data_IF_286482462845
#
_entry.id   IF_286482462845
#
_cell.length_a   1.000
_cell.length_b   1.000
_cell.length_c   1.000
_cell.angle_alpha   90.00
_cell.angle_beta   90.00
_cell.angle_gamma   90.00
#
_symmetry.space_group_name_H-M   'P 1'
#
loop_
_entity.id
_entity.type
_entity.pdbx_description
1 polymer ?
#
# COMPACT_ATOMS: atom_id res chain seq x y z
N UNK A 1 1.57 8.30 -13.42
CA UNK A 1 1.41 9.18 -12.29
C UNK A 1 0.60 8.56 -11.19
N UNK A 2 1.39 8.96 -10.18
CA UNK A 2 0.52 8.44 -8.82
C UNK A 2 0.26 9.47 -7.84
N UNK A 3 -0.57 10.10 -7.83
CA UNK A 3 -1.19 10.85 -6.90
C UNK A 3 -1.66 10.52 -5.25
N UNK A 4 -0.95 10.93 -4.35
CA UNK A 4 -0.76 9.99 -3.28
C UNK A 4 -1.36 11.05 -2.31
N UNK A 5 -1.85 10.75 -1.41
CA UNK A 5 -2.85 11.13 -0.55
C UNK A 5 -1.94 10.61 0.88
N UNK A 6 -1.37 11.18 1.95
CA UNK A 6 -0.37 10.67 2.76
C UNK A 6 -0.75 11.16 3.86
N UNK A 7 -1.23 10.29 5.04
CA UNK A 7 -1.34 10.68 6.49
C UNK A 7 -0.66 9.77 7.17
N UNK A 8 0.84 10.56 7.45
CA UNK A 8 2.22 9.59 8.13
C UNK A 8 1.55 9.58 9.99
N UNK A 9 2.36 8.76 10.09
CA UNK A 9 2.44 8.71 12.04
C UNK A 9 3.36 9.73 12.43
N UNK A 10 2.50 10.10 14.09
CA UNK A 10 3.90 11.10 14.04
C UNK A 10 4.43 9.99 15.11
N UNK A 11 5.69 9.95 15.36
CA UNK A 11 6.55 8.45 15.86
C UNK A 11 6.62 8.62 17.88
N UNK A 12 6.18 10.23 17.74
CA UNK A 12 6.36 10.59 19.29
C UNK A 12 5.32 9.83 20.26
N UNK A 13 4.48 9.51 19.76
CA UNK A 13 2.99 8.37 19.93
C UNK A 13 3.39 7.29 20.57
N UNK A 14 4.40 6.62 19.68
CA UNK A 14 5.08 5.22 19.84
C UNK A 14 6.06 5.54 21.47
N UNK A 15 5.96 4.33 22.51
CA UNK A 15 6.30 4.19 23.31
C UNK A 15 7.57 3.49 23.53
N UNK A 16 7.88 2.79 22.24
CA UNK A 16 9.37 1.95 22.03
C UNK A 16 10.23 3.05 21.24
N UNK A 17 11.41 3.17 21.91
CA UNK A 17 12.68 3.42 20.66
C UNK A 17 12.76 3.37 19.15
N UNK A 18 11.73 4.14 18.57
CA UNK A 18 12.06 3.29 17.22
C UNK A 18 13.48 4.52 16.11
N UNK A 19 13.80 3.17 15.69
CA UNK A 19 15.00 3.97 15.23
C UNK A 19 15.00 4.90 14.26
N UNK A 20 16.39 5.74 13.38
CA UNK A 20 16.05 6.44 12.83
C UNK A 20 15.08 6.66 11.26
N UNK A 21 15.55 5.33 10.63
CA UNK A 21 14.51 4.95 9.59
C UNK A 21 13.40 4.60 9.32
N UNK A 22 12.91 3.60 10.56
CA UNK A 22 11.45 3.65 11.20
C UNK A 22 10.94 4.94 11.25
N UNK A 23 11.30 5.76 12.14
CA UNK A 23 10.63 7.36 12.01
C UNK A 23 10.69 8.09 10.78
N UNK A 24 11.85 8.24 9.79
CA UNK A 24 11.62 8.23 8.60
C UNK A 24 10.52 8.13 7.78
N UNK A 25 10.20 6.61 7.31
CA UNK A 25 8.98 5.91 6.73
C UNK A 25 7.94 6.06 7.15
N UNK A 26 7.63 6.62 8.35
CA UNK A 26 6.17 7.35 9.45
C UNK A 26 5.67 8.46 8.59
N UNK A 27 6.66 9.26 7.92
CA UNK A 27 6.43 10.71 7.52
C UNK A 27 6.70 10.60 6.34
N UNK A 28 7.31 9.70 5.80
CA UNK A 28 8.42 10.17 4.15
C UNK A 28 7.41 9.95 3.36
N UNK A 29 6.50 11.08 2.79
CA UNK A 29 5.40 10.97 1.73
C UNK A 29 6.17 10.40 0.10
N UNK A 30 7.27 11.06 -0.30
CA UNK A 30 7.88 10.89 -1.08
C UNK A 30 8.34 9.90 -1.34
N UNK A 31 9.21 8.79 0.11
CA UNK A 31 9.12 7.61 -0.27
C UNK A 31 7.79 6.20 -0.40
N UNK A 32 6.80 6.67 -0.16
CA UNK A 32 5.94 5.74 -0.06
C UNK A 32 5.37 6.44 -1.89
N UNK A 33 4.91 7.53 -1.84
CA UNK A 33 4.78 7.88 -3.19
C UNK A 33 5.44 7.16 -4.47
N UNK A 34 6.59 6.59 -4.07
CA UNK A 34 8.06 6.36 -5.45
C UNK A 34 7.57 5.11 -5.08
N UNK A 35 7.61 4.40 -4.35
CA UNK A 35 6.99 2.66 -3.87
C UNK A 35 5.74 2.28 -4.53
N UNK A 36 4.89 3.01 -4.32
CA UNK A 36 3.62 2.69 -4.99
C UNK A 36 3.51 3.04 -6.50
N UNK A 37 4.05 3.88 -6.81
CA UNK A 37 4.53 4.03 -8.39
C UNK A 37 5.19 2.91 -9.33
N UNK A 38 6.09 2.53 -8.58
CA UNK A 38 7.16 1.14 -8.76
C UNK A 38 6.34 -0.28 -8.48
N UNK A 39 5.89 0.01 -7.80
CA UNK A 39 4.83 -1.46 -7.41
C UNK A 39 3.66 -1.46 -8.37
N UNK A 40 2.98 0.05 -8.93
CA UNK A 40 1.73 -0.27 -9.46
C UNK A 40 2.64 -0.64 -11.29
N UNK A 41 3.62 -0.47 -11.65
CA UNK A 41 4.76 -0.13 -12.91
C UNK A 41 4.49 -1.52 -12.97
N UNK A 42 5.20 -2.31 -11.68
CA UNK A 42 5.52 -3.49 -11.80
C UNK A 42 4.39 -4.87 -12.53
N UNK A 43 3.46 -4.65 -11.35
CA UNK A 43 2.26 -5.51 -11.43
C UNK A 43 1.36 -4.81 -12.86
N UNK A 44 1.40 -3.68 -13.57
CA UNK A 44 1.13 -3.70 -14.84
C UNK A 44 1.91 -4.43 -15.90
N UNK A 45 3.13 -4.49 -15.66
CA UNK A 45 3.94 -4.83 -16.59
C UNK A 45 4.36 -6.21 -16.91
N UNK A 46 3.00 -7.22 -15.43
CA UNK A 46 3.11 -8.75 -15.82
C UNK A 46 2.00 -9.29 -16.28
N UNK A 47 2.27 -9.69 -17.50
CA UNK A 47 1.09 -9.82 -18.47
C UNK A 47 0.60 -10.92 -17.98
N UNK A 48 0.81 -11.92 -16.88
CA UNK A 48 0.19 -12.92 -16.72
C UNK A 48 -0.49 -12.40 -14.93
N UNK A 49 -1.08 -10.91 -15.00
CA UNK A 49 -1.75 -10.74 -13.69
C UNK A 49 -3.33 -10.42 -14.24
N UNK A 50 -4.16 -10.54 -13.79
CA UNK A 50 -5.61 -9.90 -13.90
C UNK A 50 -5.76 -8.76 -13.27
N UNK A 51 -5.89 -7.45 -13.84
CA UNK A 51 -6.53 -6.29 -12.88
C UNK A 51 -7.20 -5.94 -13.59
N UNK A 52 -8.23 -4.56 -13.21
CA UNK A 52 -9.20 -3.82 -13.56
C UNK A 52 -8.59 -3.08 -15.08
N UNK A 53 -9.32 -3.33 -16.14
CA UNK A 53 -8.94 -2.55 -17.35
C UNK A 53 -8.95 -1.19 -17.20
N UNK A 54 -9.40 -0.34 -16.60
CA UNK A 54 -9.34 0.94 -15.84
C UNK A 54 -7.82 1.40 -15.39
N UNK A 55 -7.18 -0.10 -15.05
CA UNK A 55 -5.76 0.25 -14.40
C UNK A 55 -4.80 0.10 -15.78
N UNK A 56 -5.33 -0.83 -16.85
CA UNK A 56 -4.31 -0.82 -17.68
C UNK A 56 -4.48 0.67 -18.66
N UNK A 57 -5.73 1.39 -18.62
CA UNK A 57 -5.88 1.99 -19.59
C UNK A 57 -5.73 3.52 -18.93
N UNK A 58 -5.76 3.69 -17.76
CA UNK A 58 -5.22 5.17 -17.38
C UNK A 58 -4.39 5.01 -16.92
N UNK A 59 -3.14 6.62 -17.39
CA UNK A 59 -2.09 6.61 -16.71
C UNK A 59 -1.83 7.41 -15.50
N UNK A 60 -2.83 7.75 -14.96
CA UNK A 60 -2.87 8.76 -13.77
C UNK A 60 -4.05 8.05 -12.63
N UNK A 61 -3.55 8.08 -11.53
CA UNK A 61 -4.16 6.67 -10.48
C UNK A 61 -3.91 7.55 -9.20
N UNK A 62 -4.91 7.60 -8.43
CA UNK A 62 -4.80 8.39 -7.01
C UNK A 62 -5.07 7.45 -5.67
N UNK A 63 -4.69 7.40 -4.84
CA UNK A 63 -4.61 6.75 -3.77
C UNK A 63 -4.56 7.24 -2.42
N UNK A 64 -5.36 6.64 -1.39
CA UNK A 64 -5.07 7.29 0.48
C UNK A 64 -4.31 6.27 0.97
N UNK A 65 -2.76 6.81 1.71
CA UNK A 65 -1.89 5.92 2.58
C UNK A 65 -2.40 6.38 3.67
N UNK A 66 -2.79 6.07 4.74
CA UNK A 66 -2.92 6.28 6.23
C UNK A 66 -2.15 5.44 7.69
N UNK A 67 -1.25 5.88 7.94
CA UNK A 67 -1.08 4.93 9.23
C UNK A 67 -1.40 5.75 10.35
N UNK A 68 -1.59 5.07 11.53
CA UNK A 68 -2.77 5.09 12.30
C UNK A 68 -2.34 4.29 13.33
N UNK A 69 -3.15 4.24 14.41
CA UNK A 69 -3.23 3.77 15.96
C UNK A 69 -4.46 2.27 15.85
N UNK A 70 -3.78 1.46 16.86
CA UNK A 70 -4.61 0.29 17.25
C UNK A 70 -6.36 1.04 17.66
N UNK A 71 -6.77 2.30 18.33
CA UNK A 71 -7.56 2.28 18.43
C UNK A 71 -8.54 2.85 17.15
N UNK A 72 -7.83 3.61 16.49
CA UNK A 72 -8.78 4.22 15.72
C UNK A 72 -9.16 3.06 14.35
N UNK A 73 -8.32 2.38 14.23
CA UNK A 73 -8.13 1.09 13.33
C UNK A 73 -9.29 0.44 13.79
N UNK A 74 -9.51 -0.21 14.94
CA UNK A 74 -10.48 -0.86 15.68
C UNK A 74 -11.63 -0.48 15.45
N UNK A 75 -11.76 1.14 15.68
CA UNK A 75 -13.21 1.57 15.21
C UNK A 75 -13.29 1.05 14.04
N UNK A 76 -12.72 1.27 12.83
CA UNK A 76 -12.79 1.36 11.62
C UNK A 76 -13.24 -0.62 10.90
N UNK A 77 -12.77 -1.19 11.21
CA UNK A 77 -13.11 -2.21 11.84
C UNK A 77 -13.97 -2.87 12.26
N UNK A 78 -14.67 -2.25 13.18
CA UNK A 78 -16.03 -2.35 13.73
C UNK A 78 -17.10 -2.16 12.60
N UNK A 79 -16.89 -0.45 12.27
CA UNK A 79 -17.68 0.41 11.52
C UNK A 79 -17.83 -0.80 10.23
N UNK A 80 -17.10 -0.90 9.50
CA UNK A 80 -17.36 -1.55 8.44
C UNK A 80 -16.76 -2.88 8.34
N UNK A 81 -16.15 -3.88 9.05
CA UNK A 81 -16.39 -5.05 9.10
C UNK A 81 -17.06 -5.80 10.40
N UNK A 82 -17.84 -5.43 11.45
CA UNK A 82 -18.35 -5.83 12.68
C UNK A 82 -17.49 -6.69 13.40
N UNK A 83 -16.13 -6.32 13.66
CA UNK A 83 -15.09 -6.45 14.31
C UNK A 83 -14.74 -5.48 15.34
N UNK A 84 -15.02 -5.96 16.56
CA UNK A 84 -14.63 -5.02 17.92
C UNK A 84 -13.05 -5.51 17.92
N UNK A 85 -12.24 -5.92 17.35
CA UNK A 85 -10.58 -5.99 17.74
C UNK A 85 -9.71 -5.09 16.41
N UNK A 86 -8.59 -4.57 16.92
CA UNK A 86 -8.19 -4.09 15.79
C UNK A 86 -7.09 -5.35 14.77
N UNK A 87 -6.72 -4.55 13.61
CA UNK A 87 -6.49 -5.18 12.96
C UNK A 87 -4.79 -4.33 12.20
N UNK A 88 -4.39 -5.10 11.78
CA UNK A 88 -2.65 -4.92 11.26
C UNK A 88 -3.01 -3.59 9.66
N UNK A 89 -3.87 -3.98 8.76
CA UNK A 89 -4.49 -2.95 7.70
C UNK A 89 -6.06 -3.15 7.16
N UNK A 90 -6.42 -2.51 6.77
CA UNK A 90 -8.18 -2.10 5.88
C UNK A 90 -7.04 -1.71 4.69
N UNK A 91 -7.92 -2.07 3.74
CA UNK A 91 -8.43 -1.77 2.41
C UNK A 91 -9.38 -1.39 1.43
N UNK A 92 -9.84 -0.13 1.21
CA UNK A 92 -10.72 0.55 1.13
C UNK A 92 -10.75 0.71 -0.36
N UNK A 93 -11.18 -0.62 -1.10
CA UNK A 93 -10.99 -0.13 -2.88
C UNK A 93 -12.43 0.35 -3.50
N UNK A 94 -12.14 1.30 -4.35
CA UNK A 94 -13.09 2.50 -4.66
C UNK A 94 -13.54 1.98 -6.41
N UNK A 95 -12.78 1.27 -6.95
CA UNK A 95 -13.26 0.99 -8.14
C UNK A 95 -13.96 0.27 -8.43
N UNK A 96 -15.45 1.65 -9.20
CA UNK A 96 -16.15 0.04 -9.77
C UNK A 96 -15.91 -0.07 -11.06
N UNK A 97 -15.94 -1.33 -11.63
CA UNK A 97 -15.69 -1.67 -13.34
C UNK A 97 -17.34 -1.12 -13.95
N UNK A 98 -17.80 -0.60 -13.67
CA UNK A 98 -18.89 -0.13 -14.34
C UNK A 98 -18.66 1.06 -14.85
N UNK A 99 -17.57 2.09 -14.53
CA UNK A 99 -17.54 3.34 -14.38
C UNK A 99 -16.17 3.66 -15.86
N UNK A 100 -17.01 4.01 -16.93
CA UNK A 100 -15.40 4.36 -17.84
C UNK A 100 -15.47 5.85 -17.31
N UNK A 101 -14.38 5.86 -16.75
CA UNK A 101 -13.88 7.40 -16.72
C UNK A 101 -13.35 7.72 -18.20
N UNK A 102 -13.06 9.19 -18.63
CA UNK A 102 -12.09 9.55 -19.53
C UNK A 102 -10.66 9.21 -19.36
N UNK A 103 -9.66 9.16 -20.38
CA UNK A 103 -8.43 8.86 -20.33
C UNK A 103 -7.11 9.70 -19.47
N UNK A 104 -7.98 11.54 -19.43
CA UNK A 104 -7.00 12.53 -18.93
C UNK A 104 -7.77 12.43 -17.20
N UNK A 105 -8.65 11.79 -16.60
CA UNK A 105 -9.17 11.73 -15.30
C UNK A 105 -8.05 10.85 -14.09
N UNK A 106 -7.77 10.90 -13.20
CA UNK A 106 -7.21 10.18 -12.08
C UNK A 106 -7.93 9.00 -11.93
N UNK A 107 -7.85 7.74 -11.92
CA UNK A 107 -8.61 6.97 -11.69
C UNK A 107 -8.52 6.60 -9.85
N UNK A 108 -9.43 6.80 -9.28
CA UNK A 108 -9.37 6.81 -8.06
C UNK A 108 -9.28 4.95 -7.21
N UNK A 109 -8.31 4.66 -6.73
CA UNK A 109 -7.81 2.98 -6.48
C UNK A 109 -8.60 3.34 -4.96
N UNK A 110 -8.86 4.05 -4.06
CA UNK A 110 -9.08 4.37 -2.60
C UNK A 110 -7.97 4.17 -1.31
N UNK A 111 -8.39 3.45 -0.74
CA UNK A 111 -7.38 3.77 0.79
C UNK A 111 -6.88 2.66 0.96
N UNK A 112 -5.38 2.57 1.35
CA UNK A 112 -5.04 1.99 2.49
C UNK A 112 -4.87 2.32 4.20
N UNK A 113 -5.00 1.70 5.08
CA UNK A 113 -5.14 1.91 6.46
C UNK A 113 -4.64 0.81 7.02
N UNK A 114 -3.15 1.30 8.14
CA UNK A 114 -2.25 0.48 8.62
C UNK A 114 -1.96 1.08 9.94
N UNK A 115 -2.38 -0.01 10.94
CA UNK A 115 -2.07 0.22 12.10
C UNK A 115 -0.34 0.29 12.61
N UNK A 116 0.41 0.88 12.72
CA UNK A 116 1.90 1.01 13.55
C UNK A 116 2.05 0.26 14.61
N UNK A 117 1.03 0.65 15.29
CA UNK A 117 1.06 -0.47 16.62
C UNK A 117 1.21 -1.83 16.89
N UNK A 118 0.52 -2.19 15.57
CA UNK A 118 0.48 -3.89 15.22
C UNK A 118 1.22 -4.51 14.45
N UNK A 119 2.02 -3.41 13.20
CA UNK A 119 2.70 -3.88 12.32
C UNK A 119 4.41 -3.77 13.45
N UNK A 120 4.08 -2.96 14.49
CA UNK A 120 5.24 -2.93 15.38
C UNK A 120 5.30 -4.17 16.27
N UNK A 121 4.37 -4.71 16.59
CA UNK A 121 4.10 -6.09 17.50
C UNK A 121 4.83 -7.13 16.61
N UNK A 122 3.68 -6.94 15.15
CA UNK A 122 4.47 -8.18 14.13
C UNK A 122 6.02 -8.30 13.83
N UNK A 123 5.92 -6.85 13.80
CA UNK A 123 7.80 -6.88 13.13
C UNK A 123 9.05 -7.63 14.55
N UNK A 124 8.45 -7.40 15.60
CA UNK A 124 9.51 -8.08 17.24
C UNK A 124 8.35 -9.38 16.85
N UNK A 125 7.99 -10.01 16.62
CA UNK A 125 7.49 -11.12 16.68
C UNK A 125 8.22 -12.23 15.24
N UNK A 126 8.21 -11.56 14.33
CA UNK A 126 8.61 -11.93 12.99
C UNK A 126 10.03 -11.77 12.94
N UNK A 127 10.67 -10.81 13.78
CA UNK A 127 12.25 -10.70 14.02
C UNK A 127 12.61 -10.22 12.64
N UNK A 128 11.84 -9.13 12.06
CA UNK A 128 12.10 -7.95 11.35
C UNK A 128 11.91 -6.69 11.54
N UNK A 129 12.26 -5.93 10.68
CA UNK A 129 12.38 -4.35 10.25
C UNK A 129 10.72 -3.84 10.90
N UNK A 130 10.65 -2.49 11.45
CA UNK A 130 9.28 -1.78 11.04
C UNK A 130 9.45 -1.66 9.95
N UNK A 131 9.88 -0.85 8.87
CA UNK A 131 10.39 -0.77 7.58
C UNK A 131 9.43 -1.91 6.71
N UNK A 132 10.18 -3.09 7.38
CA UNK A 132 10.41 -4.27 6.28
C UNK A 132 8.30 -4.62 6.71
N UNK A 133 7.46 -4.73 7.79
CA UNK A 133 6.08 -5.25 8.02
C UNK A 133 5.58 -4.03 6.96
N UNK A 134 5.93 -2.64 7.50
CA UNK A 134 4.94 -1.79 6.71
C UNK A 134 5.10 -2.02 5.41
N UNK A 135 6.53 -2.11 4.44
CA UNK A 135 6.51 -2.14 3.48
C UNK A 135 5.16 -3.20 2.58
N UNK A 136 5.21 -4.52 3.95
CA UNK A 136 4.43 -5.91 3.86
C UNK A 136 3.24 -5.81 3.72
N UNK A 137 2.52 -4.44 4.70
CA UNK A 137 1.40 -4.26 4.93
C UNK A 137 0.37 -3.24 3.50
N UNK A 138 1.43 -2.38 3.26
CA UNK A 138 1.48 -1.84 2.12
C UNK A 138 0.55 -1.61 0.60
N UNK A 139 1.97 -2.93 0.67
CA UNK A 139 2.30 -3.69 -0.83
C UNK A 139 0.87 -4.96 -0.62
N UNK A 140 0.59 -4.90 0.21
CA UNK A 140 -0.79 -6.30 0.68
C UNK A 140 -2.15 -5.31 0.18
N UNK A 141 -1.88 -3.82 1.13
CA UNK A 141 -2.96 -3.52 1.12
C UNK A 141 -3.10 -2.76 -0.54
N UNK A 142 -2.21 -2.62 -1.24
CA UNK A 142 -2.26 -1.74 -2.83
C UNK A 142 -2.69 -3.18 -3.79
N UNK A 143 -2.66 -4.34 -3.39
CA UNK A 143 -2.42 -5.31 -4.11
C UNK A 143 -4.38 -5.67 -3.91
N UNK A 144 -5.21 -5.37 -3.16
CA UNK A 144 -6.12 -5.24 -2.91
C UNK A 144 -6.98 -4.11 -3.37
N UNK A 145 -6.42 -3.06 -3.41
CA UNK A 145 -6.92 -1.73 -4.28
C UNK A 145 -7.11 -1.90 -5.52
N UNK A 146 -5.63 -3.21 -6.24
CA UNK A 146 -5.26 -3.06 -8.03
C UNK A 146 -6.46 -4.38 -8.49
N UNK A 147 -7.52 -4.62 -7.29
CA UNK A 147 -8.45 -5.78 -7.41
C UNK A 147 -7.98 -7.19 -7.39
N UNK A 148 -7.09 -7.70 -6.71
CA UNK A 148 -6.58 -8.66 -6.28
C UNK A 148 -7.13 -9.87 -5.10
N UNK A 149 -8.14 -10.55 -4.71
CA UNK A 149 -8.84 -10.99 -3.58
C UNK A 149 -8.06 -12.12 -3.50
N UNK A 150 -8.12 -12.89 -2.45
CA UNK A 150 -7.52 -14.39 -2.18
C UNK A 150 -8.69 -15.15 -1.26
N UNK A 151 -9.72 -15.69 -2.19
CA UNK A 151 -10.58 -16.44 -1.49
C UNK A 151 -9.96 -18.17 -1.28
N UNK A 152 -8.87 -18.15 -1.66
CA UNK A 152 -8.30 -19.60 -2.06
C UNK A 152 -7.17 -19.56 -1.59
N UNK A 153 -6.53 -20.24 -1.27
CA UNK A 153 -5.41 -20.91 -0.77
C UNK A 153 -4.32 -20.33 -1.77
N UNK A 154 -4.63 -21.43 -2.89
CA UNK A 154 -3.63 -20.84 -4.47
C UNK A 154 -3.59 -19.21 -4.80
N UNK A 155 -5.16 -18.87 -4.30
CA UNK A 155 -4.94 -17.38 -4.67
C UNK A 155 -4.00 -16.33 -3.39
N UNK A 156 -4.01 -17.26 -2.61
CA UNK A 156 -2.77 -16.34 -1.62
C UNK A 156 -1.74 -16.55 -1.89
N UNK A 157 -1.15 -17.40 -2.46
CA UNK A 157 0.13 -17.67 -2.40
C UNK A 157 0.52 -17.37 -3.88
N UNK A 158 0.13 -17.08 -4.77
CA UNK A 158 0.40 -16.42 -5.92
C UNK A 158 0.47 -14.70 -5.35
N UNK A 159 -0.86 -13.75 -4.59
CA UNK A 159 -0.39 -12.83 -3.83
C UNK A 159 0.83 -12.45 -3.16
N UNK A 160 0.74 -13.56 -2.13
CA UNK A 160 2.19 -13.12 -1.28
C UNK A 160 3.51 -13.81 -1.85
N UNK A 161 4.03 -14.03 -3.35
CA UNK A 161 4.98 -14.48 -4.44
C UNK A 161 4.95 -13.02 -4.72
N UNK A 162 3.88 -12.20 -5.08
CA UNK A 162 3.83 -10.72 -5.50
C UNK A 162 4.14 -10.33 -4.77
N UNK A 163 3.30 -9.96 -3.66
CA UNK A 163 4.52 -9.09 -2.21
C UNK A 163 5.84 -9.13 -2.16
N UNK A 164 6.05 -10.34 -2.43
CA UNK A 164 7.52 -10.94 -2.15
C UNK A 164 8.33 -9.93 -2.85
N UNK A 165 8.43 -9.87 -4.77
CA UNK A 165 8.43 -9.18 -5.50
C UNK A 165 8.60 -7.68 -5.09
N UNK A 166 8.07 -7.05 -4.79
CA UNK A 166 7.15 -5.63 -4.41
C UNK A 166 7.80 -5.49 -3.68
N UNK A 167 8.21 -6.16 -2.61
CA UNK A 167 9.05 -5.48 -0.78
C UNK A 167 10.27 -5.72 -1.69
N UNK A 168 11.45 -6.48 -2.44
CA UNK A 168 12.22 -6.20 -3.13
C UNK A 168 12.55 -5.03 -3.80
N UNK A 169 12.09 -3.88 -4.27
CA UNK A 169 12.40 -3.12 -5.61
C UNK A 169 12.90 -1.89 -4.19
N UNK A 170 13.86 -1.50 -4.45
CA UNK A 170 14.32 -0.44 -3.40
C UNK A 170 13.60 1.04 -2.78
N UNK A 171 13.40 1.25 -2.12
CA UNK A 171 12.72 2.77 -2.24
C UNK A 171 13.96 3.47 -2.40
N UNK A 172 13.57 4.72 -3.23
CA UNK A 172 14.36 6.20 -3.86
C UNK A 172 15.54 5.41 -5.48
N UNK A 173 14.72 4.63 -6.03
CA UNK A 173 15.60 4.11 -7.14
C UNK A 173 14.80 4.98 -8.35
N UNK A 174 14.22 6.42 -8.53
CA UNK A 174 13.34 6.63 -9.55
C UNK A 174 14.08 8.38 -10.03
N UNK A 175 15.32 8.39 -9.48
CA UNK A 175 16.40 9.36 -9.63
C UNK A 175 17.40 9.13 -10.70
N UNK A 176 16.51 8.61 -12.19
CA UNK A 176 17.67 8.59 -13.19
C UNK A 176 17.21 7.58 -14.34
N UNK A 177 16.02 8.08 -15.09
CA UNK A 177 15.84 8.00 -16.51
C UNK A 177 14.25 8.84 -17.20
N UNK A 178 14.94 10.23 -17.05
CA UNK A 178 13.84 11.27 -17.68
C UNK A 178 14.45 12.37 -18.09
N UNK A 179 15.66 12.44 -18.80
CA UNK A 179 16.16 13.25 -19.30
C UNK A 179 17.07 12.30 -20.24
N UNK A 180 16.52 12.34 -21.75
CA UNK A 180 17.36 12.38 -23.06
C UNK A 180 16.55 11.58 -24.13
N UNK A 181 15.29 12.23 -24.25
CA UNK A 181 14.95 12.58 -25.56
C UNK A 181 14.96 13.57 -26.31
N UNK A 182 16.12 14.85 -26.35
CA UNK A 182 15.86 15.67 -27.57
C UNK A 182 16.90 15.34 -28.88
#
# INVERSE_FOLDING_TARGET
MVDLTFSGFVPEIIEDDLDHESKSILTGFEIWRDALACWIDCVRNNPKLTYPEMIRTNNRLSLGLVFTNDLLIQKLNQDWRNKMMPTDVLSFPVLDNDIVLPSDQFVELGDIIVSVETALKQAKINNHSLLEELRWLVSHGLLHLLGWDHPSSSSLDKMLKMQEQLIKIKLGSHSQNRIAED
#
